data_IF_018304821625
#
_entry.id   IF_018304821625
#
_cell.length_a   1.000
_cell.length_b   1.000
_cell.length_c   1.000
_cell.angle_alpha   90.00
_cell.angle_beta   90.00
_cell.angle_gamma   90.00
#
_symmetry.space_group_name_H-M   'P 1'
#
loop_
_entity.id
_entity.type
_entity.pdbx_description
1 polymer ?
#
# COMPACT_ATOMS: atom_id res chain seq x y z
N UNK A 1 4.20 21.53 16.78
CA UNK A 1 3.51 21.04 15.70
C UNK A 1 2.20 20.86 16.59
N UNK A 2 1.25 21.56 15.96
CA UNK A 2 -0.40 21.51 17.02
C UNK A 2 -0.92 20.50 16.04
N UNK A 3 -0.70 19.73 15.61
CA UNK A 3 -1.87 18.36 15.27
C UNK A 3 -1.29 17.16 16.22
N UNK A 4 -2.24 16.83 17.12
CA UNK A 4 -2.45 15.58 18.08
C UNK A 4 -2.30 14.28 16.90
N UNK A 5 -3.39 14.55 16.08
CA UNK A 5 -3.83 13.60 15.51
C UNK A 5 -5.23 13.78 14.74
N UNK A 6 -5.39 13.65 13.58
CA UNK A 6 -6.34 13.17 12.38
C UNK A 6 -6.51 12.38 12.02
N UNK A 7 -8.37 11.62 11.99
CA UNK A 7 -8.52 10.74 11.90
C UNK A 7 -10.09 11.65 10.29
N UNK A 8 -9.89 9.99 9.55
CA UNK A 8 -11.08 10.90 8.99
C UNK A 8 -11.84 9.69 8.35
N UNK A 9 -13.48 9.85 8.41
CA UNK A 9 -14.11 8.44 7.64
C UNK A 9 -14.72 9.34 6.43
N UNK A 10 -14.91 8.48 5.64
CA UNK A 10 -15.29 9.02 4.22
C UNK A 10 -15.49 7.88 3.08
N UNK A 11 -16.84 8.45 2.51
CA UNK A 11 -17.62 7.59 1.34
C UNK A 11 -16.66 7.99 0.03
N UNK A 12 -16.42 6.94 -0.60
CA UNK A 12 -15.99 6.61 -1.64
C UNK A 12 -16.93 6.16 -2.83
N UNK A 13 -17.07 6.88 -3.82
CA UNK A 13 -17.82 6.39 -5.34
C UNK A 13 -16.52 5.62 -6.09
N UNK A 14 -16.20 4.74 -6.40
CA UNK A 14 -15.40 4.51 -6.97
C UNK A 14 -16.07 3.54 -8.53
N UNK A 15 -15.41 3.91 -9.74
CA UNK A 15 -15.89 2.85 -11.16
C UNK A 15 -14.92 2.48 -11.41
N UNK A 16 -15.56 1.15 -12.24
CA UNK A 16 -14.77 0.01 -12.76
C UNK A 16 -13.02 0.18 -12.31
N UNK A 17 -13.29 0.15 -11.20
CA UNK A 17 -11.77 -0.51 -10.62
C UNK A 17 -11.46 -2.10 -10.37
N UNK A 18 -9.62 -2.32 -10.24
CA UNK A 18 -9.54 -3.44 -9.85
C UNK A 18 -8.31 -3.34 -8.95
N UNK A 19 -8.77 -2.54 -7.84
CA UNK A 19 -7.38 -2.25 -6.35
C UNK A 19 -7.65 -3.55 -5.67
N UNK A 20 -8.59 -4.75 -5.44
CA UNK A 20 -9.24 -5.77 -4.92
C UNK A 20 -9.01 -7.37 -5.39
N UNK A 21 -8.12 -7.39 -6.36
CA UNK A 21 -7.58 -8.61 -7.06
C UNK A 21 -6.69 -9.40 -6.12
N UNK A 22 -7.81 -10.55 -5.48
CA UNK A 22 -7.06 -11.52 -4.43
C UNK A 22 -6.35 -12.84 -4.67
N UNK A 23 -6.23 -13.42 -6.06
CA UNK A 23 -5.74 -14.00 -6.92
C UNK A 23 -6.32 -14.61 -8.17
N UNK A 24 -5.88 -15.60 -8.80
CA UNK A 24 -6.96 -16.56 -10.14
C UNK A 24 -6.87 -17.43 -10.14
N UNK A 25 -7.65 -18.35 -10.43
CA UNK A 25 -7.67 -19.43 -10.71
C UNK A 25 -8.28 -19.77 -11.82
N UNK A 26 -7.11 -20.73 -12.70
CA UNK A 26 -7.02 -20.80 -14.08
C UNK A 26 -6.77 -19.74 -15.00
N UNK A 27 -7.87 -18.98 -15.86
CA UNK A 27 -7.55 -17.66 -16.64
C UNK A 27 -8.62 -16.40 -15.73
N UNK A 28 -9.64 -16.96 -15.00
CA UNK A 28 -10.11 -15.52 -14.25
C UNK A 28 -9.11 -14.99 -12.61
N UNK A 29 -9.54 -13.94 -12.82
CA UNK A 29 -9.36 -13.01 -11.67
C UNK A 29 -10.24 -13.03 -10.88
N UNK A 30 -10.14 -12.92 -9.54
CA UNK A 30 -10.92 -13.03 -8.56
C UNK A 30 -10.98 -11.54 -7.85
N UNK A 31 -12.11 -11.11 -7.51
CA UNK A 31 -12.20 -9.87 -6.68
C UNK A 31 -12.12 -10.39 -4.95
N UNK A 32 -11.53 -9.59 -4.05
CA UNK A 32 -11.71 -9.95 -2.49
C UNK A 32 -13.02 -9.17 -2.04
N UNK A 33 -13.28 -10.25 -1.31
CA UNK A 33 -14.95 -9.92 -0.72
C UNK A 33 -14.87 -10.22 0.64
N UNK A 34 -15.28 -9.72 1.76
CA UNK A 34 -15.27 -9.69 2.70
C UNK A 34 -17.03 -10.11 3.41
N UNK A 35 -17.13 -10.67 4.85
CA UNK A 35 -18.51 -10.32 5.63
C UNK A 35 -18.28 -8.96 6.59
N UNK A 36 -19.37 -8.29 6.41
CA UNK A 36 -19.75 -7.59 7.70
C UNK A 36 -21.03 -7.96 8.24
N UNK A 37 -20.93 -7.01 9.61
CA UNK A 37 -22.38 -7.43 10.18
C UNK A 37 -22.95 -5.85 10.00
N UNK A 38 -24.21 -5.72 8.87
CA UNK A 38 -24.86 -4.32 9.29
C UNK A 38 -25.78 -3.67 10.11
N UNK A 39 -25.82 -2.56 10.06
CA UNK A 39 -26.26 -2.18 11.34
C UNK A 39 -27.94 -2.72 11.67
N UNK A 40 -28.59 -3.77 11.25
CA UNK A 40 -29.79 -4.37 11.61
C UNK A 40 -29.02 -5.85 11.92
N UNK A 41 -27.81 -5.82 12.27
CA UNK A 41 -27.31 -7.50 12.84
C UNK A 41 -27.23 -8.36 12.05
N UNK A 42 -27.14 -8.05 10.51
CA UNK A 42 -27.33 -9.11 8.97
C UNK A 42 -26.04 -8.84 8.69
N UNK A 43 -25.14 -10.38 8.30
CA UNK A 43 -24.38 -10.77 7.97
C UNK A 43 -24.34 -10.42 6.16
N UNK A 44 -23.61 -9.89 5.63
CA UNK A 44 -23.77 -9.14 4.82
C UNK A 44 -21.86 -9.11 3.37
N UNK A 45 -21.84 -10.19 2.61
CA UNK A 45 -21.17 -10.17 2.05
C UNK A 45 -19.99 -9.15 1.06
N UNK A 46 -19.81 -8.63 0.69
CA UNK A 46 -19.09 -7.37 0.08
C UNK A 46 -17.63 -6.98 -0.33
N UNK A 47 -17.81 -5.99 -1.39
CA UNK A 47 -16.25 -6.12 -1.96
C UNK A 47 -15.51 -5.21 -0.81
N UNK A 48 -14.25 -5.66 -1.09
CA UNK A 48 -13.23 -4.54 -0.01
C UNK A 48 -12.23 -4.85 -0.86
N UNK A 49 -11.18 -3.55 -0.55
CA UNK A 49 -9.81 -3.65 -0.54
C UNK A 49 -9.76 -2.94 0.44
N UNK A 50 -8.31 -4.32 0.29
CA UNK A 50 -7.00 -3.91 1.63
C UNK A 50 -6.65 -2.25 2.31
N UNK A 51 -6.64 -2.20 3.58
CA UNK A 51 -5.98 -1.04 4.19
C UNK A 51 -4.19 -0.70 3.39
N UNK A 52 -3.69 -2.16 3.64
CA UNK A 52 -2.41 -2.15 2.40
C UNK A 52 -2.05 -2.18 1.23
N UNK A 53 -3.43 -1.90 0.59
CA UNK A 53 -3.49 -1.57 -0.74
C UNK A 53 -3.27 -0.04 -0.91
N UNK A 54 -4.53 0.57 0.06
CA UNK A 54 -4.28 2.21 -0.02
C UNK A 54 -3.00 2.27 0.47
N UNK A 55 -2.52 2.00 1.97
CA UNK A 55 -1.52 2.14 1.89
C UNK A 55 -0.27 2.14 0.98
N UNK A 56 -0.23 1.14 0.30
CA UNK A 56 0.28 1.27 -1.04
C UNK A 56 0.69 2.61 -2.18
N UNK A 57 -0.29 2.60 -2.19
CA UNK A 57 -1.19 4.15 -2.87
C UNK A 57 -0.43 5.43 -2.45
N UNK A 58 -0.84 5.76 -0.82
CA UNK A 58 -0.73 6.73 -0.21
C UNK A 58 1.10 6.88 -0.37
N UNK A 59 1.83 5.42 -0.10
CA UNK A 59 3.30 5.41 -0.18
C UNK A 59 3.93 5.88 -1.66
N UNK A 60 3.52 5.09 -2.76
CA UNK A 60 3.39 6.18 -3.98
C UNK A 60 3.44 7.42 -3.89
N UNK A 61 2.37 8.01 -3.11
CA UNK A 61 2.01 9.64 -3.53
C UNK A 61 3.32 10.21 -2.26
N UNK A 62 3.50 9.91 -1.29
CA UNK A 62 4.23 10.14 -0.07
C UNK A 62 5.91 9.97 -0.93
N UNK A 63 6.11 8.99 -1.54
CA UNK A 63 7.54 8.88 -1.82
C UNK A 63 7.61 10.09 -3.32
N UNK A 64 7.02 10.20 -4.49
CA UNK A 64 7.17 11.43 -5.03
C UNK A 64 7.07 12.61 -4.51
N UNK A 65 6.19 13.21 -3.39
CA UNK A 65 6.72 14.30 -2.76
C UNK A 65 7.41 14.45 -1.92
N UNK A 66 8.45 13.00 -1.15
CA UNK A 66 9.27 13.38 -0.35
C UNK A 66 10.38 14.24 -1.31
N UNK A 67 10.22 13.31 -2.52
CA UNK A 67 11.29 13.10 -3.42
C UNK A 67 11.71 14.58 -4.18
N UNK A 68 10.57 15.06 -4.42
CA UNK A 68 10.32 16.84 -4.83
C UNK A 68 10.31 17.63 -4.16
N UNK A 69 10.01 16.90 -2.55
CA UNK A 69 10.93 18.35 -1.41
C UNK A 69 11.86 18.24 -1.10
N UNK A 70 12.78 17.14 -1.19
CA UNK A 70 13.83 16.63 -0.62
C UNK A 70 13.69 16.29 0.97
N UNK A 71 13.06 15.45 1.40
CA UNK A 71 12.49 15.01 2.37
C UNK A 71 13.96 13.85 2.53
N UNK A 72 14.44 13.91 3.86
CA UNK A 72 15.30 12.65 3.93
C UNK A 72 14.98 11.01 3.53
N UNK A 73 15.45 10.09 3.01
CA UNK A 73 15.05 8.85 2.63
C UNK A 73 16.16 8.00 2.86
N UNK A 74 16.23 6.72 3.22
CA UNK A 74 17.16 6.03 2.84
C UNK A 74 17.00 5.47 1.69
N UNK A 75 18.42 4.57 1.04
CA UNK A 75 18.64 4.33 -0.52
C UNK A 75 17.51 3.49 -0.75
N UNK A 76 17.04 2.31 -0.07
CA UNK A 76 16.12 1.55 -0.37
C UNK A 76 14.92 2.05 -0.71
N UNK A 77 13.99 3.18 0.22
CA UNK A 77 13.22 4.16 0.27
C UNK A 77 13.16 5.16 -1.17
N UNK A 78 14.38 5.75 -1.63
CA UNK A 78 14.71 5.96 -2.72
C UNK A 78 14.19 5.35 -4.02
N UNK A 79 14.87 4.23 -4.27
CA UNK A 79 14.22 3.10 -5.19
C UNK A 79 13.10 2.91 -4.73
N UNK A 80 11.68 3.13 -3.92
CA UNK A 80 10.38 2.77 -3.63
C UNK A 80 10.46 1.08 -2.99
N UNK A 81 11.46 0.57 -2.77
CA UNK A 81 11.77 -0.54 -2.18
C UNK A 81 10.77 -1.00 -1.43
N UNK A 82 9.96 -1.97 -1.36
CA UNK A 82 8.78 -2.42 -0.11
C UNK A 82 9.74 -3.07 1.06
N UNK A 83 10.96 -3.10 0.88
CA UNK A 83 11.56 -3.93 2.35
C UNK A 83 11.68 -2.16 3.27
N UNK A 84 12.15 -1.32 2.52
CA UNK A 84 12.39 0.15 3.17
C UNK A 84 13.34 0.06 3.60
N UNK A 85 13.78 0.80 4.86
CA UNK A 85 15.41 0.72 5.26
C UNK A 85 15.74 -0.76 5.62
N UNK A 86 15.50 -1.63 5.94
CA UNK A 86 15.59 -2.86 6.16
C UNK A 86 16.17 -2.96 5.00
N UNK A 87 16.57 -2.87 3.88
CA UNK A 87 17.04 -2.90 2.69
C UNK A 87 18.35 -2.27 2.33
N UNK A 88 18.31 -0.69 3.27
CA UNK A 88 19.70 -0.20 3.53
C UNK A 88 20.67 -0.95 3.86
N UNK A 89 21.57 -1.53 3.57
CA UNK A 89 23.13 -2.11 4.29
C UNK A 89 23.66 -1.03 4.67
N UNK A 90 23.52 0.06 4.06
CA UNK A 90 24.42 1.36 4.96
C UNK A 90 23.94 1.49 6.62
N UNK A 91 22.67 1.79 6.32
CA UNK A 91 21.93 2.01 7.82
C UNK A 91 21.52 1.06 8.73
N UNK A 92 21.40 -0.62 8.10
CA UNK A 92 21.56 -1.59 8.95
C UNK A 92 23.08 -1.66 9.40
N UNK A 93 24.15 -1.73 8.71
CA UNK A 93 25.94 -1.79 9.73
C UNK A 93 25.69 -0.48 10.75
N UNK A 94 25.15 0.67 10.26
CA UNK A 94 25.17 1.45 10.91
C UNK A 94 24.44 1.29 12.22
N UNK A 95 23.19 0.46 12.72
CA UNK A 95 22.48 0.18 13.66
C UNK A 95 22.77 -0.84 14.54
N UNK A 96 24.24 -1.76 13.93
CA UNK A 96 24.63 -3.13 14.36
C UNK A 96 25.15 -1.98 15.17
N UNK A 97 25.28 -2.98 16.74
CA UNK A 97 25.58 -3.16 17.83
C UNK A 97 25.17 -1.99 19.11
N UNK A 98 24.08 -1.12 18.47
CA UNK A 98 23.27 -0.40 18.68
C UNK A 98 22.48 -0.93 19.77
N UNK A 99 22.39 0.10 20.66
CA UNK A 99 20.79 -0.28 21.40
C UNK A 99 19.49 0.20 20.29
N UNK A 100 18.22 -0.48 20.67
CA UNK A 100 17.05 -0.45 19.91
C UNK A 100 16.83 1.23 20.10
N UNK A 101 16.93 1.78 21.02
CA UNK A 101 16.39 3.43 21.28
C UNK A 101 17.57 4.21 20.58
N UNK A 102 18.69 4.14 20.45
CA UNK A 102 19.75 4.42 19.14
C UNK A 102 19.34 4.12 17.93
N UNK A 103 19.27 2.72 17.84
CA UNK A 103 18.79 2.52 16.09
C UNK A 103 17.63 2.96 15.78
N UNK A 104 16.46 3.07 16.63
CA UNK A 104 15.27 3.94 16.37
C UNK A 104 15.37 5.40 16.05
N UNK A 105 16.68 6.27 16.35
CA UNK A 105 16.57 7.65 16.40
C UNK A 105 17.49 7.46 14.73
N UNK A 106 18.49 6.83 14.96
CA UNK A 106 18.99 6.93 13.36
C UNK A 106 17.73 6.82 12.82
N UNK A 107 16.88 5.91 12.51
CA UNK A 107 16.12 5.28 11.32
C UNK A 107 15.10 6.61 11.22
N UNK A 108 14.88 7.23 12.49
CA UNK A 108 13.58 8.49 12.55
C UNK A 108 14.34 9.93 11.50
N UNK A 109 15.84 9.89 12.28
CA UNK A 109 16.57 11.02 11.32
C UNK A 109 16.70 10.62 10.15
N UNK A 110 17.15 9.37 9.70
CA UNK A 110 17.53 8.99 7.95
C UNK A 110 16.29 8.97 7.09
N UNK A 111 15.29 8.24 7.38
CA UNK A 111 14.03 8.42 6.46
C UNK A 111 12.42 8.85 7.04
N UNK A 112 12.13 9.54 6.29
CA UNK A 112 10.72 10.12 6.55
C UNK A 112 9.81 9.28 6.25
N UNK A 113 10.32 8.35 4.99
CA UNK A 113 9.01 7.09 4.85
C UNK A 113 8.56 5.91 5.68
N UNK A 114 10.01 5.64 6.49
CA UNK A 114 10.11 4.66 7.56
C UNK A 114 9.50 5.06 8.94
N UNK A 115 9.62 6.92 9.19
CA UNK A 115 9.42 7.03 10.33
C UNK A 115 7.55 7.35 10.15
N UNK A 116 7.27 8.22 9.15
CA UNK A 116 5.45 8.07 8.38
C UNK A 116 4.85 6.67 8.35
N UNK A 117 5.45 5.35 7.77
CA UNK A 117 4.70 4.05 6.92
C UNK A 117 5.03 3.21 7.80
N UNK A 118 6.04 3.25 9.42
CA UNK A 118 5.98 2.56 10.04
C UNK A 118 7.17 1.27 9.36
N UNK A 119 8.02 0.68 10.19
CA UNK A 119 8.40 -0.64 9.63
C UNK A 119 8.86 -1.90 11.07
N UNK A 120 9.08 -2.90 10.25
CA UNK A 120 10.05 -3.73 11.65
C UNK A 120 11.36 -4.10 11.05
N UNK A 121 12.42 -4.13 11.91
CA UNK A 121 13.69 -4.47 11.60
C UNK A 121 14.29 -5.62 12.48
N UNK A 122 14.14 -6.77 11.65
CA UNK A 122 14.35 -8.27 12.16
C UNK A 122 15.84 -8.89 11.70
N UNK A 123 16.63 -8.03 11.19
CA UNK A 123 18.26 -7.99 10.85
C UNK A 123 19.00 -8.48 12.77
N UNK A 124 19.68 -9.20 12.23
CA UNK A 124 20.45 -9.29 13.68
C UNK A 124 20.50 -10.18 14.91
N UNK A 125 19.13 -10.55 14.85
CA UNK A 125 18.00 -10.78 15.49
C UNK A 125 17.28 -9.95 16.47
N UNK A 126 17.35 -8.80 16.14
CA UNK A 126 16.83 -7.51 16.46
C UNK A 126 15.46 -7.82 16.18
N UNK A 127 14.32 -7.19 17.19
CA UNK A 127 12.86 -7.13 16.77
C UNK A 127 12.05 -5.41 16.86
N UNK A 128 12.57 -4.77 16.29
CA UNK A 128 12.58 -3.29 16.27
C UNK A 128 11.47 -2.73 16.08
N UNK A 129 10.35 -2.69 16.02
CA UNK A 129 9.28 -2.12 15.87
C UNK A 129 8.95 -0.46 15.61
N UNK A 130 9.39 0.08 14.31
CA UNK A 130 8.46 1.28 14.03
C UNK A 130 7.09 1.39 13.46
N UNK A 131 5.97 1.09 14.78
CA UNK A 131 4.41 1.15 14.32
C UNK A 131 4.58 2.57 13.63
N UNK A 132 3.60 2.02 12.12
CA UNK A 132 3.27 3.13 10.97
C UNK A 132 2.44 4.45 11.78
N UNK A 133 2.95 5.79 11.36
CA UNK A 133 1.82 6.59 11.79
C UNK A 133 0.41 7.29 11.45
N UNK A 134 0.98 6.43 10.03
CA UNK A 134 -0.48 6.90 9.39
C UNK A 134 -1.29 5.05 9.07
N UNK A 135 -2.57 5.09 9.59
CA UNK A 135 -3.42 3.64 9.47
C UNK A 135 -4.52 3.45 8.57
N UNK A 136 -5.21 2.32 8.02
CA UNK A 136 -5.86 2.25 7.15
C UNK A 136 -6.98 1.34 7.27
N UNK A 137 -8.37 1.41 7.86
CA UNK A 137 -9.22 0.42 7.98
C UNK A 137 -9.18 0.15 6.61
N UNK A 138 -9.93 -1.70 6.64
CA UNK A 138 -10.33 -2.18 5.20
C UNK A 138 -10.91 -0.76 4.31
N UNK A 139 -11.11 -0.63 3.47
CA UNK A 139 -12.06 0.04 2.29
C UNK A 139 -13.21 -0.69 2.08
N UNK A 140 -14.48 -0.96 2.54
CA UNK A 140 -15.41 -2.01 2.88
C UNK A 140 -16.44 -1.43 1.34
N UNK A 141 -17.12 -1.61 0.64
CA UNK A 141 -18.04 -1.67 -0.27
C UNK A 141 -19.37 -1.53 0.82
N UNK A 142 -20.28 -0.63 0.84
CA UNK A 142 -21.56 -0.41 1.87
C UNK A 142 -22.34 -1.51 1.04
N UNK A 143 -23.62 -2.14 2.17
CA UNK A 143 -23.88 -3.10 1.46
C UNK A 143 -25.34 -2.83 0.05
N UNK A 144 -25.43 -3.37 -1.30
CA UNK A 144 -26.81 -2.72 -1.92
C UNK A 144 -26.37 -1.90 -2.38
N UNK A 145 -25.15 -1.07 -2.77
CA UNK A 145 -24.59 -0.39 -3.33
C UNK A 145 -23.09 -0.64 -4.00
N UNK A 146 -22.90 -1.40 -3.84
CA UNK A 146 -21.67 -2.19 -4.56
C UNK A 146 -22.24 -3.33 -5.30
N UNK A 147 -21.18 -3.20 -6.72
CA UNK A 147 -21.88 -4.58 -7.69
C UNK A 147 -19.82 -5.02 -8.20
N UNK A 148 -19.44 -6.40 -8.46
CA UNK A 148 -18.37 -6.94 -8.96
C UNK A 148 -18.89 -7.55 -10.50
N UNK A 149 -18.67 -6.99 -11.50
CA UNK A 149 -18.67 -7.41 -12.43
C UNK A 149 -17.48 -8.91 -13.48
N UNK A 150 -17.81 -9.32 -14.27
CA UNK A 150 -16.67 -10.18 -14.88
C UNK A 150 -16.29 -9.99 -16.36
N UNK A 151 -14.98 -9.04 -16.76
CA UNK A 151 -15.34 -8.98 -18.14
C UNK A 151 -14.12 -10.04 -18.79
N UNK A 152 -14.36 -9.76 -20.12
CA UNK A 152 -13.44 -10.72 -20.94
C UNK A 152 -12.45 -10.12 -21.92
N UNK A 153 -11.26 -10.33 -21.58
CA UNK A 153 -10.05 -10.02 -22.13
C UNK A 153 -9.11 -10.90 -22.59
N UNK A 154 -8.86 -10.99 -23.95
CA UNK A 154 -8.39 -11.60 -24.99
C UNK A 154 -7.06 -10.95 -25.27
N UNK A 155 -6.10 -11.87 -25.18
CA UNK A 155 -4.75 -11.29 -25.53
C UNK A 155 -4.64 -12.20 -27.27
N UNK A 156 -4.78 -11.06 -28.18
CA UNK A 156 -4.74 -11.47 -29.99
C UNK A 156 -3.66 -12.02 -29.95
N UNK A 157 -2.89 -13.48 -30.44
CA UNK A 157 -2.11 -13.28 -31.19
C UNK A 157 -1.64 -12.79 -32.85
N UNK A 158 -1.10 -12.37 -32.95
CA UNK A 158 -0.65 -11.73 -34.42
C UNK A 158 -0.89 -12.69 -35.56
N UNK A 159 -0.31 -13.68 -35.21
CA UNK A 159 0.07 -14.03 -36.27
C UNK A 159 -1.14 -15.59 -36.33
N UNK A 160 -1.90 -16.03 -37.40
CA UNK A 160 -2.98 -16.81 -37.40
C UNK A 160 -2.35 -17.95 -38.29
N UNK A 161 -1.16 -18.32 -38.51
CA UNK A 161 -1.14 -19.32 -39.55
C UNK A 161 -1.35 -20.59 -38.64
N UNK A 162 -1.31 -22.00 -39.99
CA UNK A 162 -1.43 -23.18 -39.07
C UNK A 162 -0.42 -23.65 -38.32
N UNK A 163 0.77 -23.30 -39.00
CA UNK A 163 2.21 -23.94 -38.25
C UNK A 163 1.85 -23.03 -36.54
N UNK A 164 1.96 -21.80 -36.79
CA UNK A 164 2.14 -21.01 -35.51
C UNK A 164 1.20 -21.58 -34.64
N UNK A 165 -0.17 -21.93 -34.94
CA UNK A 165 -1.12 -22.43 -34.01
C UNK A 165 -0.69 -23.54 -33.67
N UNK A 166 -0.14 -24.73 -34.25
CA UNK A 166 0.21 -25.58 -33.85
C UNK A 166 1.46 -25.48 -33.14
N UNK A 167 2.47 -24.89 -32.87
CA UNK A 167 3.50 -24.33 -32.21
C UNK A 167 2.74 -23.72 -30.57
N UNK A 168 1.94 -22.70 -30.95
CA UNK A 168 1.20 -22.71 -29.32
C UNK A 168 0.44 -23.01 -28.64
N UNK A 169 0.66 -24.79 -29.89
CA UNK A 169 -0.67 -25.95 -28.95
C UNK A 169 0.21 -26.67 -28.52
N UNK A 170 1.76 -26.34 -28.42
CA UNK A 170 2.93 -27.24 -27.94
C UNK A 170 2.49 -27.03 -26.15
N UNK A 171 2.77 -27.82 -25.49
CA UNK A 171 2.47 -27.75 -23.90
C UNK A 171 3.44 -26.74 -23.23
N UNK A 172 4.61 -26.72 -23.88
CA UNK A 172 5.49 -26.14 -23.20
C UNK A 172 4.69 -23.97 -23.31
N UNK A 173 4.58 -24.19 -24.85
CA UNK A 173 3.85 -22.93 -25.34
C UNK A 173 2.73 -22.49 -24.38
N UNK A 174 2.11 -23.40 -24.14
CA UNK A 174 0.64 -23.18 -23.29
C UNK A 174 0.78 -22.84 -22.37
N UNK A 175 1.76 -23.40 -21.46
CA UNK A 175 2.44 -23.54 -20.15
C UNK A 175 3.02 -21.82 -19.71
N UNK A 176 3.47 -21.30 -20.89
CA UNK A 176 4.08 -19.81 -21.08
C UNK A 176 2.91 -18.92 -21.66
N UNK A 177 1.74 -19.03 -21.74
CA UNK A 177 0.95 -18.24 -22.07
C UNK A 177 1.32 -17.72 -23.82
N UNK A 178 2.00 -17.73 -24.64
CA UNK A 178 2.54 -17.59 -25.68
C UNK A 178 1.47 -17.30 -26.80
N UNK A 179 0.58 -18.51 -27.10
CA UNK A 179 -0.90 -18.72 -27.74
C UNK A 179 -2.23 -17.33 -27.54
N UNK A 180 -3.05 -17.64 -28.18
CA UNK A 180 -4.35 -16.38 -28.22
C UNK A 180 -4.54 -16.77 -26.93
N UNK A 181 -4.66 -16.41 -25.61
CA UNK A 181 -5.13 -16.18 -24.12
C UNK A 181 -6.62 -15.60 -24.20
N UNK A 182 -7.55 -16.10 -23.34
CA UNK A 182 -8.62 -15.61 -22.65
C UNK A 182 -8.36 -15.41 -21.40
N UNK A 183 -8.86 -14.07 -20.67
CA UNK A 183 -9.03 -13.98 -19.53
C UNK A 183 -10.42 -13.06 -19.14
N UNK A 184 -10.74 -13.46 -17.55
CA UNK A 184 -11.83 -12.86 -17.35
C UNK A 184 -11.20 -12.16 -15.79
N UNK A 185 -11.40 -10.67 -16.17
CA UNK A 185 -10.75 -9.83 -15.11
C UNK A 185 -12.07 -8.69 -14.07
N UNK A 186 -11.71 -8.84 -12.95
CA UNK A 186 -13.34 -8.01 -12.69
C UNK A 186 -13.24 -6.99 -12.61
N UNK A 187 -14.58 -5.56 -12.89
CA UNK A 187 -14.27 -4.57 -12.81
C UNK A 187 -15.57 -4.24 -11.68
N UNK A 188 -15.01 -3.66 -10.44
CA UNK A 188 -16.01 -3.63 -9.68
C UNK A 188 -16.49 -1.98 -9.06
N UNK A 189 -17.53 -1.73 -8.90
CA UNK A 189 -18.10 -0.12 -9.11
C UNK A 189 -18.69 -0.01 -7.54
N UNK A 190 -19.34 1.21 -7.21
CA UNK A 190 -20.19 1.74 -6.19
C UNK A 190 -19.46 2.16 -5.07
N UNK A 191 -20.70 2.55 -4.11
CA UNK A 191 -19.91 2.94 -2.49
C UNK A 191 -19.25 2.78 -1.75
N UNK A 192 -18.08 2.75 -1.42
CA UNK A 192 -17.32 2.17 -0.50
C UNK A 192 -16.88 3.48 1.22
N UNK A 193 -16.77 2.30 2.35
CA UNK A 193 -16.46 3.25 3.19
C UNK A 193 -14.97 3.12 3.55
N UNK A 194 -14.31 4.38 3.48
CA UNK A 194 -12.91 4.67 3.81
C UNK A 194 -12.97 5.05 5.30
N UNK A 195 -11.59 4.74 6.42
CA UNK A 195 -11.60 5.21 7.41
C UNK A 195 -10.03 5.15 7.41
N UNK A 196 -9.10 6.38 7.72
CA UNK A 196 -7.71 6.73 7.99
C UNK A 196 -7.66 7.24 9.00
N UNK A 197 -6.45 6.80 9.82
CA UNK A 197 -5.96 7.88 10.95
C UNK A 197 -4.42 8.08 10.70
N UNK A 198 -4.15 9.03 11.07
CA UNK A 198 -2.52 9.73 11.24
C UNK A 198 -2.48 9.73 13.49
N UNK A 199 -1.35 9.51 13.26
CA UNK A 199 -0.95 9.81 14.92
C UNK A 199 0.15 11.13 14.59
N UNK A 200 -0.05 12.18 14.08
CA UNK A 200 0.81 12.93 14.14
C UNK A 200 1.68 13.23 15.11
N UNK A 201 1.45 13.19 16.32
CA UNK A 201 2.08 13.48 17.31
C UNK A 201 3.30 12.82 17.16
N UNK A 202 3.21 11.41 16.73
CA UNK A 202 4.53 10.34 16.66
C UNK A 202 5.28 10.75 15.46
N UNK A 203 5.03 11.76 14.96
CA UNK A 203 6.18 12.00 13.85
C UNK A 203 7.57 12.39 14.36
N UNK A 204 8.54 11.66 13.83
CA UNK A 204 9.74 11.98 14.85
C UNK A 204 9.77 12.16 16.39
N UNK A 205 9.18 11.16 17.00
CA UNK A 205 8.99 10.46 18.21
C UNK A 205 9.66 8.98 18.35
N UNK A 206 10.28 8.81 19.02
CA UNK A 206 10.99 7.93 19.58
C UNK A 206 10.25 6.92 20.66
N UNK A 207 9.59 5.84 20.44
CA UNK A 207 8.54 5.80 21.12
C UNK A 207 9.45 4.76 22.33
N UNK A 208 10.64 4.56 22.22
CA UNK A 208 11.77 3.75 23.53
C UNK A 208 11.80 5.04 24.69
N UNK A 209 12.55 6.21 23.90
CA UNK A 209 13.05 7.19 24.95
C UNK A 209 11.82 7.86 25.29
N UNK A 210 11.05 8.03 24.54
CA UNK A 210 9.92 8.86 25.06
C UNK A 210 10.05 10.53 24.45
N UNK A 211 11.10 10.96 23.73
CA UNK A 211 11.43 11.94 22.90
C UNK A 211 11.45 12.46 21.54
N UNK A 212 11.49 13.54 21.32
CA UNK A 212 11.77 14.03 19.86
C UNK A 212 12.96 13.74 19.52
N UNK A 213 13.31 13.41 18.26
CA UNK A 213 14.45 13.42 17.49
C UNK A 213 14.86 13.96 16.96
N UNK A 214 13.65 14.76 15.75
CA UNK A 214 13.64 15.69 15.05
C UNK A 214 13.18 16.86 16.15
N UNK A 215 13.42 18.49 15.23
CA UNK A 215 13.23 18.74 15.55
C UNK A 215 11.44 19.58 14.96
N UNK A 216 10.96 20.41 15.51
CA UNK A 216 9.61 21.00 14.49
C UNK A 216 9.46 21.28 13.32
N UNK A 217 10.92 22.20 12.91
CA UNK A 217 10.25 22.14 11.27
C UNK A 217 10.37 20.41 10.83
N UNK A 218 11.17 19.75 10.91
CA UNK A 218 11.33 18.78 10.19
C UNK A 218 9.97 17.92 10.42
N UNK A 219 9.38 17.87 11.73
CA UNK A 219 8.43 16.54 12.04
C UNK A 219 6.94 17.71 11.26
N UNK A 220 6.66 18.98 10.83
CA UNK A 220 5.93 19.93 10.34
C UNK A 220 5.82 19.39 8.77
N UNK A 221 6.87 19.62 8.08
CA UNK A 221 7.72 19.45 6.99
C UNK A 221 6.93 17.71 6.44
N UNK A 222 7.07 16.78 7.14
CA UNK A 222 6.75 15.56 7.07
C UNK A 222 5.55 15.68 7.19
N UNK A 223 4.75 15.91 8.13
CA UNK A 223 2.98 15.76 8.48
C UNK A 223 2.39 16.80 7.34
N UNK A 224 2.90 17.72 6.33
CA UNK A 224 2.86 18.41 5.22
C UNK A 224 2.88 17.52 4.20
N UNK A 225 3.76 16.90 3.93
CA UNK A 225 3.83 15.75 2.82
C UNK A 225 2.84 14.31 3.14
N UNK A 226 2.82 14.26 4.59
CA UNK A 226 2.03 12.90 4.77
C UNK A 226 0.69 13.48 4.40
N UNK A 227 -0.01 14.63 4.36
CA UNK A 227 -1.17 15.53 4.22
C UNK A 227 -1.63 15.39 3.27
N UNK A 228 -0.60 15.61 2.09
CA UNK A 228 -0.62 15.96 0.58
C UNK A 228 -0.69 14.60 0.16
N UNK A 229 -0.06 13.52 0.75
CA UNK A 229 -0.19 12.14 0.33
C UNK A 229 -1.60 11.67 0.32
N UNK A 230 -1.35 11.44 1.48
CA UNK A 230 -3.39 11.58 1.76
C UNK A 230 -4.26 12.05 0.71
N UNK A 231 -4.27 13.02 0.52
CA UNK A 231 -5.30 13.93 -0.52
C UNK A 231 -5.21 13.34 -1.25
N UNK A 232 -4.19 12.78 -2.08
CA UNK A 232 -3.47 12.32 -3.71
C UNK A 232 -4.14 10.91 -3.66
N UNK A 233 -4.03 9.95 -2.30
CA UNK A 233 -4.53 8.64 -2.31
C UNK A 233 -6.14 8.58 -2.44
N UNK A 234 -6.75 9.98 -2.25
CA UNK A 234 -8.26 10.18 -2.00
C UNK A 234 -9.15 10.61 -3.58
N UNK A 235 -8.15 11.92 -3.99
CA UNK A 235 -8.30 12.17 -5.66
C UNK A 235 -7.50 11.05 -7.05
N UNK A 236 -6.15 10.34 -6.76
CA UNK A 236 -5.73 9.65 -7.45
C UNK A 236 -5.58 8.12 -7.09
N UNK A 237 -6.51 7.49 -7.11
CA UNK A 237 -6.34 6.03 -6.31
C UNK A 237 -5.80 4.94 -7.27
N UNK A 238 -5.12 5.10 -8.58
CA UNK A 238 -4.71 4.28 -9.61
C UNK A 238 -4.28 5.01 -10.94
#
# INVERSE_FOLDING_TARGET
>A
MNIYSLSLSARLTLDMHSLNNEGGEGNQIQTRMVNIVDGAGKLKNVNAISGDMTKHILAAHLHRIATSTGLPLCAACQEFNANRISADATVMKEIEGKSDAEALSIILETCAMDDMLGNLITEGSRSLPRKSVVEFGWVVGVPEVTRSDSYFHVKYASERGKDKRDADSEEGARGANLGQAIFHRPANSGVYALIASIDAARIGFNDITQKYVLDEAQRQARLRALLEALFYTIIEPA
#
